data_IF_965421647052
#
_entry.id   IF_965421647052
#
_cell.length_a   1.000
_cell.length_b   1.000
_cell.length_c   1.000
_cell.angle_alpha   90.00
_cell.angle_beta   90.00
_cell.angle_gamma   90.00
#
_symmetry.space_group_name_H-M   'P 1'
#
loop_
_entity.id
_entity.type
_entity.pdbx_description
1 polymer ?
#
# COMPACT_ATOMS: atom_id res chain seq x y z
N UNK A 1 25.00 -5.89 5.97
CA UNK A 1 25.24 -5.88 6.88
C UNK A 1 23.77 -4.97 7.22
N UNK A 2 22.82 -5.08 7.73
CA UNK A 2 21.37 -5.12 8.24
C UNK A 2 21.82 -3.01 8.83
N UNK A 3 21.31 -2.33 8.62
CA UNK A 3 21.31 -0.67 9.24
C UNK A 3 20.97 -0.41 10.42
N UNK A 4 20.92 0.33 11.29
CA UNK A 4 19.90 0.29 12.63
C UNK A 4 18.62 0.93 12.04
N UNK A 5 18.53 1.60 10.85
CA UNK A 5 17.25 2.48 10.57
C UNK A 5 16.69 1.17 9.76
N UNK A 6 17.20 -0.01 9.02
CA UNK A 6 16.52 -0.69 8.95
C UNK A 6 16.24 -1.97 9.95
N UNK A 7 17.01 -2.14 11.03
CA UNK A 7 16.31 -2.65 12.57
C UNK A 7 14.98 -2.12 12.78
N UNK A 8 15.11 -0.70 13.33
CA UNK A 8 14.35 -0.35 13.41
C UNK A 8 12.97 -0.66 12.71
N UNK A 9 12.66 -0.13 11.50
CA UNK A 9 11.45 -0.16 10.77
C UNK A 9 10.66 -1.87 10.55
N UNK A 10 11.70 -3.32 10.47
CA UNK A 10 11.08 -3.88 10.46
C UNK A 10 10.79 -4.45 11.65
N UNK A 11 10.87 -4.41 12.53
CA UNK A 11 10.94 -4.42 14.26
C UNK A 11 9.49 -3.47 14.56
N UNK A 12 9.12 -2.10 13.92
CA UNK A 12 8.18 -2.08 14.17
C UNK A 12 7.11 -2.71 13.49
N UNK A 13 7.32 -2.80 12.17
CA UNK A 13 6.03 -3.97 11.23
C UNK A 13 5.90 -5.24 11.97
N UNK A 14 7.07 -5.67 12.48
CA UNK A 14 6.60 -6.80 12.96
C UNK A 14 5.42 -6.77 14.67
N UNK A 15 5.95 -5.55 15.03
CA UNK A 15 5.27 -5.03 16.09
C UNK A 15 3.84 -5.07 15.89
N UNK A 16 3.64 -4.05 14.66
CA UNK A 16 2.39 -3.38 14.46
C UNK A 16 1.15 -4.73 13.92
N UNK A 17 2.27 -6.32 13.89
CA UNK A 17 1.26 -7.49 13.38
C UNK A 17 0.68 -8.03 14.70
N UNK A 18 1.17 -7.57 15.82
CA UNK A 18 1.04 -8.11 17.36
C UNK A 18 -0.29 -7.19 18.11
N UNK A 19 -0.27 -5.63 17.58
CA UNK A 19 -0.82 -4.81 18.37
C UNK A 19 -1.15 -3.84 17.84
N UNK A 20 -1.94 -3.04 18.55
CA UNK A 20 -2.39 -1.44 17.62
C UNK A 20 -1.31 -0.88 17.79
N UNK A 21 -1.17 0.36 17.16
CA UNK A 21 -0.08 1.16 16.79
C UNK A 21 0.06 2.57 17.80
N UNK A 22 -1.96 2.37 18.63
CA UNK A 22 -1.30 3.46 19.69
C UNK A 22 -0.97 2.71 20.82
N UNK A 23 -0.85 1.40 21.14
CA UNK A 23 -0.69 0.64 22.46
C UNK A 23 1.40 0.60 22.04
N UNK A 24 1.76 1.09 21.10
CA UNK A 24 3.35 0.81 20.66
C UNK A 24 4.11 1.78 21.17
N UNK A 25 5.28 1.15 21.89
CA UNK A 25 6.51 1.90 22.30
C UNK A 25 7.84 1.85 22.19
N UNK A 26 8.33 2.81 22.33
CA UNK A 26 9.69 3.25 21.15
C UNK A 26 10.77 2.01 22.12
N UNK A 27 9.95 1.99 24.00
CA UNK A 27 10.65 0.87 24.66
C UNK A 27 10.74 -0.31 23.88
N UNK A 28 9.39 -1.01 23.23
CA UNK A 28 9.41 -2.19 22.62
C UNK A 28 9.88 -2.19 21.21
N UNK A 29 10.19 -1.43 20.67
CA UNK A 29 10.72 -1.04 19.06
C UNK A 29 12.36 -1.30 19.31
N UNK A 30 13.01 -0.64 20.30
CA UNK A 30 14.17 -1.01 20.54
C UNK A 30 14.55 -2.23 20.79
N UNK A 31 13.55 -2.61 22.00
CA UNK A 31 13.83 -3.94 22.59
C UNK A 31 14.10 -5.09 21.48
N UNK A 32 13.06 -5.36 20.57
CA UNK A 32 12.67 -6.22 19.40
C UNK A 32 13.88 -5.41 18.28
N UNK A 33 14.48 -4.51 17.94
CA UNK A 33 15.65 -4.28 17.20
C UNK A 33 16.60 -4.32 17.33
N UNK A 34 17.14 -5.40 18.80
CA UNK A 34 18.22 -5.55 19.43
C UNK A 34 18.91 -4.17 19.35
N UNK A 35 18.07 -2.72 19.55
CA UNK A 35 19.21 -1.80 19.39
C UNK A 35 18.98 -0.96 21.12
N UNK A 36 20.14 0.32 20.99
CA UNK A 36 19.89 1.11 22.32
C UNK A 36 18.62 2.34 21.94
N UNK A 37 18.15 3.01 22.93
CA UNK A 37 17.39 3.94 22.75
C UNK A 37 17.75 5.31 22.22
N UNK A 38 19.16 5.38 22.43
CA UNK A 38 19.92 6.39 21.71
C UNK A 38 20.53 6.40 20.30
N UNK A 39 20.14 4.75 19.99
CA UNK A 39 20.69 4.73 18.58
C UNK A 39 18.82 4.79 17.82
N UNK A 40 18.16 4.28 18.29
CA UNK A 40 16.29 4.81 17.94
C UNK A 40 16.35 6.43 17.67
N UNK A 41 17.03 6.98 18.60
CA UNK A 41 16.57 8.60 18.53
C UNK A 41 18.19 9.46 17.70
N UNK A 42 18.78 8.77 17.09
CA UNK A 42 19.74 9.43 16.15
C UNK A 42 18.67 9.27 14.82
N UNK A 43 17.65 8.27 14.58
CA UNK A 43 17.20 8.50 13.41
C UNK A 43 15.60 8.58 13.66
N UNK A 44 14.81 8.67 14.07
CA UNK A 44 13.53 9.13 14.83
C UNK A 44 13.31 9.63 16.64
N UNK A 45 12.57 10.63 16.18
CA UNK A 45 11.90 11.77 17.38
C UNK A 45 11.06 10.64 18.18
N UNK A 46 10.37 10.20 17.33
CA UNK A 46 9.50 9.68 18.09
C UNK A 46 8.16 8.16 17.65
N UNK A 47 7.12 7.60 17.75
CA UNK A 47 6.74 6.07 16.76
C UNK A 47 6.13 7.09 15.78
N UNK A 48 5.58 8.09 15.71
CA UNK A 48 4.80 9.26 14.68
C UNK A 48 5.80 9.19 13.73
N UNK A 49 6.86 9.81 13.97
CA UNK A 49 8.01 10.15 12.58
C UNK A 49 8.07 8.79 12.15
N UNK A 50 8.27 7.69 13.05
CA UNK A 50 8.53 6.41 12.00
C UNK A 50 7.61 5.98 11.69
N UNK A 51 6.38 6.20 11.69
CA UNK A 51 5.05 5.78 11.13
C UNK A 51 5.12 6.56 9.85
N UNK A 52 5.15 7.52 9.42
CA UNK A 52 5.40 8.56 8.39
C UNK A 52 6.24 8.07 7.96
N UNK A 53 7.87 7.75 8.31
CA UNK A 53 8.95 7.25 7.24
C UNK A 53 9.02 6.02 6.54
N UNK A 54 8.06 5.14 7.11
CA UNK A 54 7.82 3.56 7.40
C UNK A 54 6.34 3.85 5.98
N UNK A 55 5.48 4.97 6.17
CA UNK A 55 4.46 4.95 5.34
C UNK A 55 5.08 5.76 3.85
N UNK A 56 5.82 6.69 3.53
CA UNK A 56 6.67 6.94 2.22
C UNK A 56 7.71 6.38 1.91
N UNK A 57 8.17 5.12 2.67
CA UNK A 57 9.07 3.50 2.31
C UNK A 57 8.30 2.96 1.31
N UNK A 58 6.80 2.67 1.80
CA UNK A 58 5.48 1.62 1.63
C UNK A 58 5.30 2.27 0.16
N UNK A 59 4.70 3.16 0.52
CA UNK A 59 4.38 3.78 -1.12
C UNK A 59 5.00 4.07 -2.22
N UNK A 60 6.10 4.79 -1.56
CA UNK A 60 7.01 4.50 -2.92
C UNK A 60 7.66 3.32 -3.17
N UNK A 61 7.82 2.37 -2.55
CA UNK A 61 7.95 0.64 -3.35
C UNK A 61 6.63 0.85 -3.67
N UNK A 62 5.25 1.05 -3.72
CA UNK A 62 3.86 0.91 -3.80
C UNK A 62 3.74 1.40 -5.68
N UNK A 63 4.44 2.43 -5.78
CA UNK A 63 4.33 3.75 -6.62
C UNK A 63 5.25 2.98 -7.42
N UNK A 64 6.36 2.22 -7.45
CA UNK A 64 7.38 1.70 -8.17
C UNK A 64 7.18 0.49 -8.93
N UNK A 65 6.01 -0.45 -8.69
CA UNK A 65 5.52 -1.45 -9.24
C UNK A 65 4.88 -0.64 -10.82
N UNK A 66 4.55 0.66 -11.18
CA UNK A 66 3.83 1.19 -12.19
C UNK A 66 5.00 1.37 -13.43
N UNK A 67 6.47 1.63 -12.60
CA UNK A 67 7.27 2.01 -13.62
C UNK A 67 8.14 0.30 -14.12
N UNK A 68 7.64 -0.91 -13.56
CA UNK A 68 8.07 -1.45 -14.53
C UNK A 68 7.64 -1.71 -16.20
N UNK A 69 8.27 -2.17 -17.01
CA UNK A 69 8.09 -1.86 -17.98
C UNK A 69 8.02 -3.74 -18.69
N UNK A 70 6.44 -3.72 -18.78
CA UNK A 70 6.32 -5.19 -19.07
C UNK A 70 6.65 -5.76 -20.26
N UNK A 71 7.93 -5.84 -20.58
CA UNK A 71 8.58 -6.10 -22.13
C UNK A 71 8.51 -8.02 -21.88
N UNK A 72 8.28 -8.79 -21.07
CA UNK A 72 8.18 -9.57 -21.08
C UNK A 72 7.15 -10.33 -20.75
N UNK A 73 6.65 -11.04 -21.09
CA UNK A 73 5.18 -11.84 -21.16
C UNK A 73 4.52 -12.90 -20.28
N UNK A 74 6.32 -12.97 -19.29
CA UNK A 74 6.10 -14.04 -18.24
C UNK A 74 5.97 -13.06 -17.14
N UNK A 75 6.00 -11.98 -16.46
CA UNK A 75 5.87 -11.04 -15.64
C UNK A 75 4.70 -11.10 -15.36
N UNK A 76 4.39 -11.22 -13.52
CA UNK A 76 3.21 -10.97 -12.78
C UNK A 76 2.70 -9.62 -13.23
N UNK A 77 1.69 -8.84 -13.26
CA UNK A 77 0.89 -8.13 -13.36
C UNK A 77 1.27 -6.88 -12.52
N UNK A 78 1.18 -5.62 -12.78
CA UNK A 78 1.67 -4.37 -11.43
C UNK A 78 0.36 -4.76 -10.88
N UNK A 79 -1.25 -5.34 -10.92
CA UNK A 79 -2.15 -5.50 -9.98
C UNK A 79 -1.60 -6.54 -8.52
N UNK A 80 -0.83 -7.67 -9.27
CA UNK A 80 -0.13 -9.02 -8.70
C UNK A 80 0.38 -8.16 -7.59
N UNK A 81 1.37 -7.34 -8.25
CA UNK A 81 2.47 -7.18 -7.35
C UNK A 81 1.86 -6.55 -6.29
N UNK A 82 0.96 -5.20 -6.52
CA UNK A 82 0.34 -4.37 -5.57
C UNK A 82 -0.20 -5.30 -4.58
N UNK A 83 -1.46 -6.11 -4.73
CA UNK A 83 -2.14 -6.81 -4.05
C UNK A 83 -0.89 -7.87 -2.93
N UNK A 84 0.30 -8.42 -3.56
CA UNK A 84 1.45 -9.53 -2.75
C UNK A 84 1.98 -8.10 -2.03
N UNK A 85 2.41 -7.01 -1.93
CA UNK A 85 3.07 -5.97 -1.29
C UNK A 85 1.96 -5.72 -0.60
N UNK A 86 0.43 -5.23 -0.49
CA UNK A 86 0.18 -4.93 0.22
C UNK A 86 -0.44 -6.14 1.47
N UNK A 87 -0.70 -7.34 0.93
CA UNK A 87 -0.57 -8.40 1.71
C UNK A 87 0.10 -8.73 3.17
N UNK A 88 1.48 -9.00 2.35
CA UNK A 88 2.94 -8.45 3.12
C UNK A 88 2.80 -7.66 4.18
N UNK A 89 2.31 -6.22 3.86
CA UNK A 89 2.45 -5.28 4.90
C UNK A 89 1.14 -5.07 5.83
N UNK A 90 0.38 -6.60 5.73
CA UNK A 90 -1.49 -6.16 5.70
C UNK A 90 -1.60 -5.43 7.06
N UNK A 91 -0.51 -5.21 8.53
CA UNK A 91 -0.94 -4.81 8.95
C UNK A 91 -1.08 -2.98 9.28
N UNK A 92 0.21 -2.47 8.45
CA UNK A 92 0.44 -1.25 8.22
C UNK A 92 -1.09 -0.87 7.06
N UNK A 93 -1.14 -1.51 6.30
CA UNK A 93 -2.58 -1.56 5.04
C UNK A 93 -3.85 -1.36 5.90
N UNK A 94 -4.02 -2.17 6.95
CA UNK A 94 -5.22 -2.21 7.30
C UNK A 94 -5.52 -0.86 8.22
N UNK A 95 -4.36 -0.36 9.22
CA UNK A 95 -4.67 1.09 9.56
C UNK A 95 -4.59 2.34 8.55
N UNK A 96 -3.22 1.92 7.27
CA UNK A 96 -3.50 3.35 6.55
C UNK A 96 -5.13 3.08 5.85
N UNK A 97 -5.78 2.31 5.14
CA UNK A 97 -6.75 2.06 4.35
C UNK A 97 -8.07 2.12 5.66
N UNK A 98 -7.83 2.17 6.79
CA UNK A 98 -8.81 2.89 7.85
C UNK A 98 -8.73 4.19 7.87
N UNK A 99 -7.99 5.05 7.45
CA UNK A 99 -7.87 6.40 7.09
C UNK A 99 -8.18 7.05 6.30
N UNK A 100 -9.07 7.65 5.63
CA UNK A 100 -9.59 8.74 4.46
C UNK A 100 -8.52 9.76 3.92
N UNK A 101 -8.02 10.11 4.59
CA UNK A 101 -6.87 10.99 4.68
C UNK A 101 -5.52 10.48 4.06
N UNK A 102 -5.64 8.98 4.11
CA UNK A 102 -3.80 8.57 3.94
C UNK A 102 -4.71 7.86 2.61
N UNK A 103 -5.83 7.31 2.22
CA UNK A 103 -6.71 6.87 0.96
C UNK A 103 -6.35 8.00 -0.20
N UNK A 104 -6.63 8.56 0.36
CA UNK A 104 -6.86 9.84 -0.40
C UNK A 104 -4.68 10.85 -1.10
N UNK A 105 -4.15 10.98 -0.08
CA UNK A 105 -3.17 10.89 -0.20
C UNK A 105 -2.11 10.14 -1.24
N UNK A 106 -2.47 8.62 -0.83
CA UNK A 106 -1.91 7.98 -2.03
C UNK A 106 -2.34 7.67 -3.21
N UNK A 107 -3.78 8.11 -3.46
CA UNK A 107 -4.20 8.02 -4.46
C UNK A 107 -4.03 9.32 -5.36
N UNK A 108 -4.08 10.10 -4.90
CA UNK A 108 -3.24 11.67 -5.65
C UNK A 108 -1.92 11.53 -6.25
N UNK A 109 -0.99 10.54 -5.00
CA UNK A 109 0.38 10.15 -5.48
C UNK A 109 0.30 9.54 -6.49
N UNK A 110 -0.66 8.17 -6.80
CA UNK A 110 -0.97 7.06 -7.96
C UNK A 110 -1.26 8.44 -8.93
N UNK A 111 -2.64 9.05 -8.72
CA UNK A 111 -2.41 9.76 -9.94
C UNK A 111 -1.44 11.07 -11.34
N UNK A 112 -0.91 11.57 -10.17
CA UNK A 112 0.54 12.36 -10.53
C UNK A 112 1.30 11.30 -11.14
N UNK A 113 1.52 9.98 -10.68
CA UNK A 113 2.52 9.31 -11.31
C UNK A 113 2.11 8.24 -12.75
N UNK A 114 0.85 8.38 -13.08
CA UNK A 114 -0.17 7.52 -14.01
C UNK A 114 0.08 8.18 -14.82
N UNK A 115 -0.44 9.99 -14.84
CA UNK A 115 -0.63 11.05 -15.59
C UNK A 115 0.77 11.53 -16.56
N UNK A 116 1.86 11.39 -16.10
CA UNK A 116 3.36 10.97 -16.30
C UNK A 116 3.85 10.09 -17.32
N UNK A 117 2.55 8.81 -17.19
CA UNK A 117 2.55 8.08 -18.31
C UNK A 117 1.52 7.63 -18.81
N UNK A 118 0.63 8.69 -19.19
CA UNK A 118 -0.36 8.37 -20.01
C UNK A 118 -0.70 9.52 -20.61
N UNK A 119 -0.45 11.01 -20.03
CA UNK A 119 -1.05 12.17 -20.36
C UNK A 119 -1.90 12.60 -20.43
N UNK A 120 -2.98 11.75 -19.91
CA UNK A 120 -4.43 12.11 -19.33
C UNK A 120 -4.66 12.39 -18.35
N UNK A 121 -5.12 13.56 -17.90
CA UNK A 121 -5.26 13.74 -16.31
C UNK A 121 -6.85 12.86 -15.60
N UNK A 122 -7.61 12.95 -16.58
CA UNK A 122 -9.23 12.76 -16.25
C UNK A 122 -9.05 10.90 -16.00
N UNK A 123 -8.60 10.36 -17.13
CA UNK A 123 -8.35 9.04 -16.75
C UNK A 123 -7.02 8.44 -15.43
N UNK A 124 -5.73 9.19 -14.98
CA UNK A 124 -5.23 8.74 -14.63
C UNK A 124 -5.79 9.28 -12.85
N UNK A 125 -6.38 9.98 -12.90
CA UNK A 125 -7.45 10.87 -11.75
C UNK A 125 -8.58 9.42 -11.23
N UNK A 126 -9.31 8.85 -12.70
CA UNK A 126 -9.94 8.42 -12.43
C UNK A 126 -9.34 6.31 -11.96
N UNK A 127 -8.42 5.82 -12.65
CA UNK A 127 -7.68 4.80 -12.74
C UNK A 127 -7.06 4.77 -11.11
N UNK A 128 -6.29 5.87 -10.36
CA UNK A 128 -5.96 5.45 -9.19
C UNK A 128 -7.09 5.38 -7.92
N UNK A 129 -7.99 6.76 -7.78
CA UNK A 129 -9.14 6.20 -7.15
C UNK A 129 -9.99 4.93 -7.24
N UNK A 130 -10.15 4.41 -8.54
CA UNK A 130 -10.57 3.41 -8.71
C UNK A 130 -9.47 1.88 -8.02
N UNK A 131 -8.42 2.16 -8.35
CA UNK A 131 -7.40 1.47 -8.01
C UNK A 131 -7.56 1.15 -6.38
N UNK A 132 -6.82 2.50 -5.88
CA UNK A 132 -6.88 2.63 -4.64
C UNK A 132 -8.10 2.21 -3.56
N UNK A 133 -9.20 3.06 -4.18
CA UNK A 133 -10.61 2.58 -4.01
C UNK A 133 -10.71 0.61 -3.66
N UNK A 134 -10.70 0.44 -4.60
CA UNK A 134 -10.76 -1.36 -4.47
C UNK A 134 -9.86 -2.17 -3.87
N UNK A 135 -8.60 -1.83 -3.64
CA UNK A 135 -7.77 -2.60 -2.51
C UNK A 135 -8.16 -1.92 -1.66
N UNK A 136 -8.35 -0.65 -1.11
CA UNK A 136 -8.92 -0.39 0.43
C UNK A 136 -9.85 -0.92 0.56
N UNK A 137 -11.00 -1.54 -0.31
CA UNK A 137 -12.10 -2.66 -0.28
C UNK A 137 -11.44 -3.92 0.20
N UNK A 138 -10.53 -4.48 -0.40
CA UNK A 138 -9.84 -5.30 -0.56
C UNK A 138 -10.04 -5.71 1.13
N UNK A 139 -8.63 -5.04 1.19
CA UNK A 139 -8.02 -4.85 3.15
C UNK A 139 -9.31 -4.73 3.80
N UNK A 140 -10.00 -3.75 3.66
CA UNK A 140 -11.19 -3.90 4.64
C UNK A 140 -12.46 -5.39 5.02
N UNK A 141 -12.41 -6.13 3.91
CA UNK A 141 -12.53 -7.52 4.08
C UNK A 141 -11.64 -8.49 4.45
N UNK A 142 -10.88 -7.98 5.00
CA UNK A 142 -10.00 -8.56 6.18
C UNK A 142 -9.28 -10.15 4.71
N UNK A 143 -8.87 -9.50 3.38
CA UNK A 143 -8.42 -10.18 2.55
C UNK A 143 -9.28 -11.32 2.41
N UNK A 144 -10.41 -11.23 2.01
CA UNK A 144 -11.36 -12.60 1.93
C UNK A 144 -10.71 -14.08 0.76
N UNK A 145 -10.12 -12.91 -0.33
CA UNK A 145 -9.45 -13.61 -1.56
C UNK A 145 -8.39 -13.09 -1.42
N UNK A 146 -7.30 -13.96 -2.37
CA UNK A 146 -6.27 -14.36 -2.78
C UNK A 146 -5.60 -13.04 -3.26
N UNK A 147 -4.26 -12.69 -3.48
CA UNK A 147 -3.49 -11.18 -3.65
C UNK A 147 -3.37 -11.46 -5.88
N UNK A 148 -3.58 -12.85 -6.15
CA UNK A 148 -4.11 -13.57 -7.37
C UNK A 148 -5.32 -12.89 -7.89
N UNK A 149 -6.27 -13.89 -7.17
CA UNK A 149 -7.77 -13.10 -7.44
C UNK A 149 -8.32 -11.80 -7.32
N UNK A 150 -7.43 -10.97 -6.32
CA UNK A 150 -7.99 -9.49 -6.24
C UNK A 150 -7.04 -9.04 -7.12
N UNK A 151 -6.37 -9.35 -7.83
CA UNK A 151 -4.98 -8.51 -8.99
C UNK A 151 -6.28 -8.79 -9.87
N UNK A 152 -6.89 -10.42 -10.69
CA UNK A 152 -7.39 -10.64 -12.11
C UNK A 152 -8.79 -9.82 -11.64
N UNK A 153 -9.32 -9.91 -10.63
CA UNK A 153 -10.85 -8.60 -10.50
C UNK A 153 -10.06 -7.72 -10.94
N UNK A 154 -9.37 -6.31 -10.41
CA UNK A 154 -8.83 -5.41 -10.50
C UNK A 154 -8.16 -5.13 -11.80
N UNK A 155 -7.67 -5.78 -12.35
CA UNK A 155 -7.70 -5.66 -14.13
C UNK A 155 -8.80 -6.26 -14.89
N UNK A 156 -10.00 -6.70 -14.61
CA UNK A 156 -11.57 -6.78 -15.16
C UNK A 156 -12.23 -5.22 -15.10
N UNK A 157 -11.77 -4.59 -14.09
CA UNK A 157 -12.90 -3.49 -13.57
C UNK A 157 -12.13 -2.21 -14.10
N UNK A 158 -11.08 -2.69 -14.64
CA UNK A 158 -10.15 -1.56 -15.78
C UNK A 158 -10.27 -1.29 -17.18
N UNK A 159 -11.05 -1.73 -17.85
CA UNK A 159 -11.33 -2.34 -19.08
C UNK A 159 -13.07 -2.45 -19.86
N UNK A 160 -13.93 -2.85 -18.53
CA UNK A 160 -15.67 -3.18 -18.90
C UNK A 160 -16.04 -2.06 -19.06
N UNK A 161 -16.75 -1.76 -19.86
CA UNK A 161 -18.07 -0.76 -19.74
C UNK A 161 -19.07 -1.23 -18.88
N UNK A 162 -18.99 -0.86 -17.84
CA UNK A 162 -19.77 -1.82 -16.54
C UNK A 162 -21.16 -0.94 -16.64
N UNK A 163 -22.08 0.10 -17.40
CA UNK A 163 -22.99 1.14 -17.60
C UNK A 163 -23.88 -0.05 -18.23
N UNK A 164 -22.92 -0.61 -19.81
CA UNK A 164 -23.86 -1.76 -20.21
C UNK A 164 -24.18 -3.01 -19.86
N UNK A 165 -23.89 -3.35 -18.77
CA UNK A 165 -24.72 -4.67 -17.25
C UNK A 165 -25.61 -3.72 -16.61
N UNK A 166 -26.38 -2.48 -16.36
CA UNK A 166 -26.94 -2.03 -15.78
C UNK A 166 -27.89 -2.16 -16.68
N UNK A 167 -27.97 -2.02 -17.85
CA UNK A 167 -28.98 -1.76 -19.18
C UNK A 167 -29.86 -2.98 -19.03
N UNK A 168 -29.06 -4.38 -18.94
CA UNK A 168 -29.72 -5.33 -18.75
C UNK A 168 -30.30 -5.91 -17.54
N UNK A 169 -30.40 -5.25 -16.49
CA UNK A 169 -30.94 -5.88 -15.41
C UNK A 169 -32.23 -4.90 -14.78
N UNK A 170 -32.57 -3.96 -15.83
CA UNK A 170 -34.02 -2.93 -16.22
C UNK A 170 -35.05 -3.69 -17.14
N UNK A 171 -34.65 -4.75 -17.32
CA UNK A 171 -35.48 -5.42 -18.33
C UNK A 171 -35.81 -6.87 -18.22
#
# INVERSE_FOLDING_TARGET
MRTAKEAICEAFLELLSERSFQDLSVKEIVQRAQISRSTFYLHFTDKFELMEYVRETLNDLFLSFYKQDSLLKDTPSTPYFLCRHILKYRSFYVIEFGNADEIRKLSDQLAAHLLSAFGDQDYAIFASYGTIGYLSFWVRNDFVISPGEAAEKLLKIGFTDWTYNLKMKLT
#
